data_IF_392888573005
#
_entry.id   IF_392888573005
#
_cell.length_a   1.000
_cell.length_b   1.000
_cell.length_c   1.000
_cell.angle_alpha   90.00
_cell.angle_beta   90.00
_cell.angle_gamma   90.00
#
_symmetry.space_group_name_H-M   'P 1'
#
loop_
_entity.id
_entity.type
_entity.pdbx_description
1 polymer ?
#
# COMPACT_ATOMS: atom_id res chain seq x y z
N UNK A 1 -20.43 17.45 -17.15
CA UNK A 1 -19.62 17.75 -18.07
C UNK A 1 -20.71 16.80 -18.88
N UNK A 2 -20.88 17.44 -19.91
CA UNK A 2 -21.83 17.49 -21.39
C UNK A 2 -20.87 16.65 -22.48
N UNK A 3 -19.52 16.01 -22.07
CA UNK A 3 -19.23 14.60 -22.96
C UNK A 3 -19.73 13.90 -23.55
N UNK A 4 -20.04 13.58 -24.77
CA UNK A 4 -20.75 12.28 -25.09
C UNK A 4 -19.95 11.29 -25.40
N UNK A 5 -19.81 10.06 -24.57
CA UNK A 5 -18.97 8.44 -24.69
C UNK A 5 -18.27 7.82 -25.39
N UNK A 6 -18.92 8.58 -26.66
CA UNK A 6 -18.37 8.46 -28.15
C UNK A 6 -16.85 9.45 -28.50
N UNK A 7 -17.04 9.74 -28.16
CA UNK A 7 -16.42 11.12 -28.16
C UNK A 7 -14.90 11.07 -26.99
N UNK A 8 -15.48 10.54 -25.94
CA UNK A 8 -14.54 10.11 -24.98
C UNK A 8 -13.61 9.13 -25.45
N UNK A 9 -14.17 8.02 -25.98
CA UNK A 9 -14.15 6.51 -26.46
C UNK A 9 -12.90 6.72 -27.28
N UNK A 10 -12.95 7.68 -28.30
CA UNK A 10 -12.69 8.05 -29.40
C UNK A 10 -11.24 8.93 -28.97
N UNK A 11 -11.37 9.47 -28.21
CA UNK A 11 -9.81 10.50 -27.82
C UNK A 11 -8.90 9.61 -27.40
N UNK A 12 -9.13 8.43 -26.37
CA UNK A 12 -8.85 7.65 -25.70
C UNK A 12 -7.97 6.21 -26.71
N UNK A 13 -9.06 6.03 -27.69
CA UNK A 13 -8.57 4.62 -28.39
C UNK A 13 -9.06 3.51 -28.10
N UNK A 14 -10.00 3.89 -26.80
CA UNK A 14 -11.30 2.86 -26.84
C UNK A 14 -11.11 2.79 -24.47
N UNK A 15 -12.61 1.80 -24.24
CA UNK A 15 -13.07 1.92 -23.05
C UNK A 15 -12.00 1.54 -22.23
N UNK A 16 -10.98 0.57 -22.93
CA UNK A 16 -10.17 0.16 -21.60
C UNK A 16 -9.26 0.73 -21.41
N UNK A 17 -8.57 1.22 -22.65
CA UNK A 17 -7.56 2.18 -22.62
C UNK A 17 -7.75 3.66 -21.81
N UNK A 18 -8.40 3.90 -21.88
CA UNK A 18 -9.54 5.72 -20.85
C UNK A 18 -9.09 4.62 -19.47
N UNK A 19 -9.59 3.38 -19.25
CA UNK A 19 -9.38 2.59 -17.83
C UNK A 19 -8.04 2.63 -17.32
N UNK A 20 -7.01 2.61 -18.18
CA UNK A 20 -5.67 1.95 -17.76
C UNK A 20 -4.74 3.54 -17.72
N UNK A 21 -5.36 4.67 -18.43
CA UNK A 21 -4.67 5.73 -18.73
C UNK A 21 -4.91 6.54 -17.27
N UNK A 22 -6.50 6.40 -16.93
CA UNK A 22 -7.23 6.35 -15.57
C UNK A 22 -6.33 5.55 -14.44
N UNK A 23 -6.14 4.37 -14.31
CA UNK A 23 -5.35 3.78 -13.38
C UNK A 23 -4.01 4.41 -13.07
N UNK A 24 -3.27 4.68 -13.80
CA UNK A 24 -1.95 5.16 -13.83
C UNK A 24 -2.10 6.68 -13.87
N UNK A 25 -2.93 7.49 -14.02
CA UNK A 25 -3.16 8.94 -13.25
C UNK A 25 -3.21 8.84 -12.07
N UNK A 26 -4.26 7.77 -11.52
CA UNK A 26 -4.48 8.06 -9.91
C UNK A 26 -3.31 7.43 -9.48
N UNK A 27 -3.14 6.10 -10.01
CA UNK A 27 -1.46 5.78 -9.43
C UNK A 27 0.13 6.90 -8.92
N UNK A 28 -0.09 7.65 -9.62
CA UNK A 28 1.05 8.51 -9.96
C UNK A 28 0.89 9.40 -8.80
N UNK A 29 -0.74 10.25 -8.76
CA UNK A 29 -1.03 11.00 -8.27
C UNK A 29 -0.58 10.22 -6.39
N UNK A 30 -1.27 8.98 -6.28
CA UNK A 30 -1.11 8.32 -4.80
C UNK A 30 0.38 8.50 -4.49
N UNK A 31 1.14 7.95 -5.55
CA UNK A 31 2.51 7.88 -5.17
C UNK A 31 3.35 9.21 -4.91
N UNK A 32 3.32 9.66 -6.03
CA UNK A 32 4.03 11.59 -5.56
C UNK A 32 3.34 11.88 -3.99
N UNK A 33 2.49 11.83 -4.01
CA UNK A 33 1.90 12.14 -2.50
C UNK A 33 2.40 11.45 -1.40
N UNK A 34 2.69 9.92 -1.46
CA UNK A 34 3.73 9.01 -0.55
C UNK A 34 5.21 9.54 -0.64
N UNK A 35 5.46 10.15 -1.51
CA UNK A 35 7.56 9.89 -1.66
C UNK A 35 7.38 11.19 -0.79
N UNK A 36 6.69 12.28 -1.11
CA UNK A 36 6.74 13.93 -0.30
C UNK A 36 6.70 13.40 1.46
N UNK A 37 5.30 12.87 1.66
CA UNK A 37 5.60 12.32 3.25
C UNK A 37 6.93 11.29 3.77
N UNK A 38 7.07 10.37 2.69
CA UNK A 38 8.27 9.36 3.51
C UNK A 38 9.74 10.24 2.93
N UNK A 39 9.72 11.32 2.53
CA UNK A 39 10.96 12.54 2.29
C UNK A 39 10.98 13.38 3.50
N UNK A 40 9.83 13.46 4.23
CA UNK A 40 9.87 14.30 5.44
C UNK A 40 9.88 14.36 6.34
N UNK A 41 11.10 14.29 7.08
CA UNK A 41 11.32 14.30 8.90
C UNK A 41 11.51 12.07 8.80
N UNK A 42 11.13 11.97 10.31
CA UNK A 42 11.52 10.50 10.13
C UNK A 42 10.75 9.37 9.65
N UNK A 43 11.31 8.59 9.37
CA UNK A 43 10.55 7.29 7.94
C UNK A 43 9.34 6.56 8.87
N UNK A 44 9.68 6.74 10.47
CA UNK A 44 8.07 6.51 11.75
C UNK A 44 6.90 7.54 11.10
N UNK A 45 7.70 8.29 11.16
CA UNK A 45 6.22 10.03 10.86
C UNK A 45 5.82 9.52 9.31
N UNK A 46 7.01 9.80 8.26
CA UNK A 46 5.93 9.94 7.11
C UNK A 46 5.56 8.46 6.72
N UNK A 47 5.84 7.41 7.25
CA UNK A 47 4.94 6.21 6.91
C UNK A 47 3.53 6.46 7.96
N UNK A 48 3.70 6.83 8.69
CA UNK A 48 2.35 7.53 9.64
C UNK A 48 1.29 8.67 9.05
N UNK A 49 1.84 9.42 8.27
CA UNK A 49 1.36 10.53 7.31
C UNK A 49 0.87 9.40 6.10
N UNK A 50 1.84 8.49 5.40
CA UNK A 50 0.90 7.87 4.53
C UNK A 50 -0.47 7.31 4.53
N UNK A 51 -0.47 6.83 6.26
CA UNK A 51 -1.58 5.81 6.43
C UNK A 51 -3.20 6.63 7.00
N UNK A 52 -2.70 7.98 7.66
CA UNK A 52 -3.77 8.96 7.87
C UNK A 52 -4.20 9.16 6.65
N UNK A 53 -3.68 9.80 5.78
CA UNK A 53 -4.28 9.77 4.29
C UNK A 53 -4.98 8.73 3.96
N UNK A 54 -4.77 7.97 3.97
CA UNK A 54 -5.95 6.47 3.72
C UNK A 54 -6.84 6.78 4.25
N UNK A 55 -6.80 7.08 6.05
CA UNK A 55 -8.11 7.24 6.50
C UNK A 55 -9.10 8.49 6.87
N UNK A 56 -8.25 9.74 6.12
CA UNK A 56 -8.66 10.46 5.70
C UNK A 56 -9.40 10.82 4.85
N UNK A 57 -9.26 10.07 3.21
CA UNK A 57 -9.71 9.89 2.15
C UNK A 57 -10.80 9.17 2.43
N UNK A 58 -10.80 8.06 3.46
CA UNK A 58 -12.20 7.44 3.39
C UNK A 58 -13.03 8.11 4.17
N UNK A 59 -12.68 8.94 5.26
CA UNK A 59 -14.06 10.17 5.79
C UNK A 59 -14.61 10.80 5.30
N UNK A 60 -13.62 11.85 4.47
CA UNK A 60 -14.35 12.72 3.11
C UNK A 60 -14.58 12.03 2.23
N UNK A 61 -14.73 10.70 1.33
CA UNK A 61 -15.80 10.13 0.62
C UNK A 61 -16.80 9.63 1.03
N UNK A 62 -17.29 9.32 2.06
CA UNK A 62 -18.24 8.69 2.83
C UNK A 62 -17.89 7.42 2.70
N UNK A 63 -16.97 6.95 3.32
CA UNK A 63 -16.07 5.58 3.62
C UNK A 63 -16.16 4.52 2.15
N UNK A 64 -17.10 4.74 1.17
CA UNK A 64 -17.95 3.57 0.27
C UNK A 64 -16.85 3.41 -1.09
N UNK A 65 -16.04 4.33 -1.07
CA UNK A 65 -15.33 4.02 -2.53
C UNK A 65 -14.23 2.97 -2.76
N UNK A 66 -13.42 3.12 -1.96
CA UNK A 66 -12.01 2.12 -1.35
C UNK A 66 -11.10 3.01 -2.32
N UNK A 67 -10.11 2.14 -2.37
CA UNK A 67 -8.96 2.36 -3.47
C UNK A 67 -8.96 2.07 -4.85
N UNK A 68 -8.47 2.49 -6.05
CA UNK A 68 -8.86 2.12 -7.29
C UNK A 68 -8.08 1.37 -7.45
N UNK A 69 -6.84 1.23 -7.20
CA UNK A 69 -5.60 -0.19 -7.48
C UNK A 69 -6.21 -1.28 -6.71
N UNK A 70 -6.42 -1.27 -5.47
CA UNK A 70 -7.10 -2.56 -4.64
C UNK A 70 -8.49 -2.55 -5.40
N UNK A 71 -9.11 -2.11 -5.84
CA UNK A 71 -10.61 -2.49 -6.42
C UNK A 71 -10.11 -3.52 -7.50
N UNK A 72 -9.04 -2.74 -8.38
CA UNK A 72 -8.54 -3.22 -9.84
C UNK A 72 -8.03 -4.76 -9.68
N UNK A 73 -6.87 -4.65 -8.40
CA UNK A 73 -6.46 -5.87 -7.95
C UNK A 73 -7.73 -7.14 -7.67
N UNK A 74 -8.75 -6.82 -6.80
CA UNK A 74 -9.51 -7.78 -6.45
C UNK A 74 -10.26 -8.34 -7.61
N UNK A 75 -11.03 -7.19 -8.76
CA UNK A 75 -12.06 -7.29 -9.68
C UNK A 75 -11.30 -7.79 -10.80
N UNK A 76 -10.14 -8.04 -11.25
CA UNK A 76 -9.76 -7.76 -12.64
C UNK A 76 -8.41 -8.71 -12.82
N UNK A 77 -7.82 -8.60 -11.82
CA UNK A 77 -5.72 -9.17 -12.18
C UNK A 77 -6.17 -10.71 -12.74
N UNK A 78 -6.92 -11.44 -12.12
CA UNK A 78 -7.03 -12.74 -12.19
C UNK A 78 -7.22 -13.28 -14.37
N UNK A 79 -8.10 -11.97 -14.58
CA UNK A 79 -8.66 -12.27 -15.77
C UNK A 79 -8.01 -11.23 -16.68
N UNK A 80 -7.13 -10.12 -16.24
CA UNK A 80 -6.54 -9.43 -17.46
C UNK A 80 -4.80 -8.93 -16.59
N UNK A 81 -4.04 -10.07 -17.28
CA UNK A 81 -2.34 -10.11 -17.36
C UNK A 81 -1.89 -8.76 -17.43
N UNK A 82 -2.41 -8.08 -18.66
CA UNK A 82 -1.86 -6.92 -18.37
C UNK A 82 -2.29 -5.97 -17.15
N UNK A 83 -3.37 -5.60 -16.58
CA UNK A 83 -3.91 -5.12 -15.67
C UNK A 83 -3.19 -5.33 -14.19
N UNK A 84 -2.98 -6.62 -14.09
CA UNK A 84 -2.54 -7.25 -13.41
C UNK A 84 -1.43 -7.11 -12.85
N UNK A 85 -0.53 -6.60 -14.19
CA UNK A 85 1.02 -5.87 -14.62
C UNK A 85 1.35 -5.09 -14.26
N UNK A 86 0.58 -4.12 -14.16
CA UNK A 86 0.16 -2.22 -13.67
C UNK A 86 -0.16 -2.69 -12.03
N UNK A 87 -0.64 -3.51 -11.83
CA UNK A 87 -0.96 -3.38 -10.30
C UNK A 87 -0.24 -3.93 -9.67
N UNK A 88 0.83 -4.77 -9.66
CA UNK A 88 2.23 -5.45 -9.37
C UNK A 88 2.90 -4.62 -9.23
N UNK A 89 3.41 -3.67 -10.78
CA UNK A 89 4.20 -2.54 -10.94
C UNK A 89 4.01 -1.65 -9.55
N UNK A 90 3.02 -1.54 -9.79
CA UNK A 90 2.40 -0.24 -8.19
C UNK A 90 2.46 -0.40 -7.05
N UNK A 91 2.42 -1.69 -6.90
CA UNK A 91 2.96 -2.22 -5.00
C UNK A 91 4.31 -2.40 -5.43
N UNK A 92 5.06 -3.27 -6.20
CA UNK A 92 6.29 -2.94 -5.85
C UNK A 92 6.98 -1.32 -6.08
N UNK A 93 6.42 -0.24 -6.58
CA UNK A 93 7.25 1.23 -6.65
C UNK A 93 6.60 1.47 -4.89
N UNK A 94 5.77 1.31 -4.52
CA UNK A 94 5.38 1.17 -3.23
C UNK A 94 6.08 0.48 -2.45
N UNK A 95 7.00 -0.66 -2.12
CA UNK A 95 7.55 -1.33 -1.33
C UNK A 95 8.51 -0.48 -1.25
N UNK A 96 9.54 -0.30 -2.33
CA UNK A 96 10.61 0.86 -2.89
C UNK A 96 10.84 1.99 -2.19
N UNK A 97 9.23 2.61 -2.14
CA UNK A 97 9.79 3.82 -1.80
C UNK A 97 9.53 3.71 0.17
N UNK A 98 9.21 2.96 0.59
CA UNK A 98 8.80 2.24 1.87
C UNK A 98 9.95 1.91 2.38
N UNK A 99 10.78 0.96 1.89
CA UNK A 99 12.40 0.76 2.04
C UNK A 99 13.32 1.58 1.64
N UNK A 100 13.10 2.46 1.17
CA UNK A 100 14.00 4.01 0.98
C UNK A 100 13.86 4.59 2.12
N UNK A 101 12.88 4.74 3.00
CA UNK A 101 12.53 5.85 3.77
C UNK A 101 12.95 4.85 5.20
N UNK A 102 12.50 3.36 4.84
CA UNK A 102 13.23 2.71 6.31
C UNK A 102 14.94 2.61 6.27
N UNK A 103 15.66 2.46 5.31
CA UNK A 103 16.88 2.50 4.77
C UNK A 103 17.60 3.50 5.14
N UNK A 104 17.07 4.97 4.94
CA UNK A 104 18.03 6.15 5.39
C UNK A 104 17.58 6.54 7.47
N UNK A 105 16.61 5.39 7.98
CA UNK A 105 16.48 5.50 9.48
C UNK A 105 17.90 4.81 9.96
N UNK A 106 18.10 5.79 11.14
CA UNK A 106 19.55 5.51 11.79
C UNK A 106 19.05 3.89 12.82
N UNK A 107 20.07 3.26 12.59
CA UNK A 107 19.83 2.34 13.86
C UNK A 107 19.86 2.85 15.29
N UNK A 108 19.16 2.29 16.21
CA UNK A 108 17.94 1.27 16.60
C UNK A 108 17.03 1.14 16.06
N UNK A 109 16.58 2.26 15.34
CA UNK A 109 15.00 2.37 14.73
C UNK A 109 14.63 1.98 14.09
N UNK A 110 15.35 0.30 13.19
CA UNK A 110 14.60 -0.76 12.70
C UNK A 110 14.02 -2.03 13.90
N UNK A 111 15.33 -1.72 14.95
CA UNK A 111 15.26 -2.89 15.79
C UNK A 111 15.95 -4.20 14.90
N UNK A 112 16.68 -4.46 14.05
CA UNK A 112 17.15 -5.46 13.98
C UNK A 112 16.34 -6.10 12.47
N UNK A 113 15.15 -5.75 12.17
CA UNK A 113 14.52 -6.22 11.04
C UNK A 113 14.77 -5.35 9.77
N UNK A 114 14.88 -6.40 8.69
CA UNK A 114 15.19 -5.91 7.37
C UNK A 114 14.24 -4.90 6.61
N UNK A 115 14.96 -3.87 5.97
CA UNK A 115 13.87 -2.85 5.58
C UNK A 115 12.99 -2.90 4.35
N UNK A 116 13.42 -3.70 3.93
CA UNK A 116 12.75 -5.03 2.59
C UNK A 116 11.42 -5.51 3.17
N UNK A 117 11.71 -6.45 4.34
CA UNK A 117 10.43 -7.05 5.16
C UNK A 117 9.44 -6.14 5.29
N UNK A 118 9.85 -4.79 6.13
CA UNK A 118 8.89 -3.81 6.72
C UNK A 118 8.09 -3.59 5.51
N UNK A 119 9.00 -2.86 4.51
CA UNK A 119 8.47 -2.57 3.14
C UNK A 119 6.81 -3.16 2.75
N UNK A 120 7.23 -4.25 2.72
CA UNK A 120 6.49 -5.13 2.55
C UNK A 120 5.34 -5.62 3.14
N UNK A 121 5.44 -5.66 5.00
CA UNK A 121 4.24 -5.70 5.94
C UNK A 121 3.84 -4.13 5.34
N UNK A 122 4.17 -2.96 5.31
CA UNK A 122 3.37 -1.56 5.19
C UNK A 122 3.27 -1.46 3.92
N UNK A 123 3.23 -2.17 2.87
CA UNK A 123 2.59 -2.43 1.70
C UNK A 123 1.30 -3.19 1.88
N UNK A 124 1.42 -4.47 2.42
CA UNK A 124 0.13 -5.30 2.77
C UNK A 124 -0.80 -4.84 4.11
N UNK A 125 -0.57 -3.89 4.90
CA UNK A 125 -1.13 -3.17 6.15
C UNK A 125 -1.46 -2.30 5.28
N UNK A 126 -1.10 -1.37 4.31
CA UNK A 126 -1.98 -0.50 3.89
C UNK A 126 -3.04 -0.80 2.65
N UNK A 127 -2.97 -1.79 2.16
CA UNK A 127 -3.95 -2.42 0.95
C UNK A 127 -5.43 -2.99 1.96
N UNK A 128 -5.05 -3.81 3.23
CA UNK A 128 -5.74 -4.04 4.49
C UNK A 128 -6.62 -2.69 4.88
N UNK A 129 -6.09 -1.63 4.95
CA UNK A 129 -6.62 -0.68 5.66
C UNK A 129 -7.64 -0.29 4.18
N UNK A 130 -7.66 0.11 3.14
CA UNK A 130 -8.42 0.00 2.12
C UNK A 130 -9.44 -0.51 2.01
N UNK A 131 -8.78 -1.69 2.15
CA UNK A 131 -10.19 -3.17 1.61
C UNK A 131 -10.90 -2.83 3.30
N UNK A 132 -11.04 -2.69 4.26
CA UNK A 132 -11.62 -2.14 5.88
C UNK A 132 -12.28 -0.81 5.52
N UNK A 133 -11.52 0.14 5.28
CA UNK A 133 -12.52 1.33 4.72
C UNK A 133 -13.52 1.28 3.76
N UNK A 134 -13.40 0.58 2.31
CA UNK A 134 -14.24 -0.26 1.65
C UNK A 134 -15.79 -0.68 2.33
N UNK A 135 -15.46 -1.45 3.27
CA UNK A 135 -16.73 -2.12 3.90
C UNK A 135 -17.13 -1.15 4.84
N UNK A 136 -16.93 0.07 5.38
CA UNK A 136 -17.72 0.86 5.78
C UNK A 136 -17.24 0.78 7.54
N UNK A 137 -15.89 -0.01 7.69
CA UNK A 137 -16.45 -0.19 9.21
C UNK A 137 -15.78 1.51 9.79
N UNK A 138 -15.94 1.75 11.25
CA UNK A 138 -15.81 3.00 12.01
C UNK A 138 -14.63 3.45 12.05
N UNK A 139 -13.77 4.43 11.98
CA UNK A 139 -12.87 5.10 11.57
C UNK A 139 -12.16 4.77 12.74
N UNK A 140 -12.61 4.89 14.04
CA UNK A 140 -11.76 4.41 15.27
C UNK A 140 -10.82 2.46 14.67
N UNK A 141 -11.49 2.14 14.41
CA UNK A 141 -11.08 0.51 13.84
C UNK A 141 -10.02 0.58 12.89
N UNK A 142 -10.00 1.82 12.25
CA UNK A 142 -9.01 1.98 10.89
C UNK A 142 -7.63 2.56 11.73
N UNK A 143 -8.02 3.59 12.86
CA UNK A 143 -7.18 4.71 13.89
C UNK A 143 -6.09 3.51 14.04
N UNK A 144 -6.93 2.37 15.58
CA UNK A 144 -6.30 1.10 15.93
C UNK A 144 -5.13 0.55 15.12
N UNK A 145 -5.94 0.22 13.90
CA UNK A 145 -5.43 -0.62 12.22
C UNK A 145 -3.53 0.03 12.40
N UNK A 146 -3.69 1.50 12.17
CA UNK A 146 -2.92 2.17 11.74
C UNK A 146 -1.35 2.47 13.22
N UNK A 147 -2.33 2.61 14.36
CA UNK A 147 -1.28 2.74 16.15
C UNK A 147 -0.54 1.20 15.65
N UNK A 148 -1.37 0.02 15.84
CA UNK A 148 -0.52 -1.29 15.79
C UNK A 148 0.00 -1.30 14.46
N UNK A 149 -0.07 -0.83 13.45
CA UNK A 149 1.10 -1.07 12.42
C UNK A 149 2.13 -0.49 12.41
N UNK A 150 2.16 0.62 13.20
CA UNK A 150 3.68 1.56 13.39
C UNK A 150 4.18 0.68 14.19
N UNK A 151 3.01 0.62 15.72
CA UNK A 151 3.60 -0.62 16.74
C UNK A 151 5.38 -1.13 16.33
N UNK A 152 5.16 -1.76 15.19
CA UNK A 152 6.46 -2.91 14.55
C UNK A 152 7.46 -1.78 14.54
N UNK A 153 7.63 -0.46 14.63
CA UNK A 153 8.80 0.45 14.09
C UNK A 153 9.08 0.28 15.81
N UNK A 154 8.58 0.45 16.88
CA UNK A 154 8.66 0.82 18.33
C UNK A 154 9.51 -0.64 18.84
N UNK A 155 9.20 -1.79 18.58
CA UNK A 155 9.04 -2.97 19.18
C UNK A 155 11.07 -3.72 18.57
N UNK A 156 11.57 -4.54 19.20
CA UNK A 156 12.30 -5.04 18.49
C UNK A 156 12.16 -6.25 18.11
N UNK A 157 12.59 -6.91 17.07
CA UNK A 157 12.14 -7.82 16.21
C UNK A 157 12.39 -9.13 17.13
N UNK A 158 11.52 -9.84 16.92
CA UNK A 158 11.41 -11.11 17.88
C UNK A 158 12.65 -12.07 17.77
N UNK A 159 13.42 -12.20 18.85
CA UNK A 159 14.59 -13.45 18.73
C UNK A 159 13.82 -14.24 17.78
N UNK A 160 14.83 -14.86 17.01
CA UNK A 160 14.21 -16.21 15.93
C UNK A 160 14.32 -17.02 16.88
N UNK A 161 13.14 -18.08 17.24
CA UNK A 161 13.09 -19.37 17.76
C UNK A 161 14.36 -19.98 16.55
N UNK A 162 15.34 -20.40 16.95
CA UNK A 162 16.09 -21.16 16.28
C UNK A 162 15.37 -22.81 16.25
N UNK A 163 14.59 -22.76 15.07
CA UNK A 163 14.03 -24.16 14.48
C UNK A 163 15.34 -25.01 14.68
N UNK A 164 15.07 -25.79 16.18
CA UNK A 164 15.98 -27.02 16.01
C UNK A 164 15.68 -27.87 14.73
N UNK A 165 16.77 -27.58 13.91
CA UNK A 165 17.08 -28.78 12.69
C UNK A 165 16.87 -30.22 13.70
N UNK A 166 16.13 -30.84 13.84
CA UNK A 166 15.77 -32.22 14.18
C UNK A 166 17.14 -33.06 13.45
N UNK A 167 17.42 -33.32 14.56
CA UNK A 167 18.61 -34.15 14.15
C UNK A 167 18.21 -35.90 13.66
N UNK A 168 18.76 -36.43 12.32
CA UNK A 168 18.15 -37.36 11.65
C UNK A 168 18.62 -38.46 12.73
N UNK A 169 17.66 -38.81 13.45
CA UNK A 169 18.18 -39.41 14.61
C UNK A 169 18.60 -41.34 13.64
N UNK A 170 19.96 -41.28 14.44
CA UNK A 170 20.75 -42.99 13.78
C UNK A 170 19.28 -44.15 14.30
N UNK A 171 19.33 -45.04 13.26
CA UNK A 171 18.10 -46.35 13.33
C UNK A 171 18.37 -46.90 11.81
#
# INVERSE_FOLDING_TARGET
MGIQRGSLYAAFGGKRQLFLEALDRYEERFYRNTLRFLEEGSAREGIRRVFEQVVSDCACAGGTKGCFITNTAVALAEDDPETASRVRSNFRRLEDAFEAALSRAEPPSLQGREPRALARFFTGSLQGLRVLSRCGVPLEVLHDAVEVTLSVLDKPAPQGSEIQKGDPGNG
#
